data_IF_200072108394
#
_entry.id   IF_200072108394
#
_cell.length_a   1.000
_cell.length_b   1.000
_cell.length_c   1.000
_cell.angle_alpha   90.00
_cell.angle_beta   90.00
_cell.angle_gamma   90.00
#
_symmetry.space_group_name_H-M   'P 1'
#
loop_
_entity.id
_entity.type
_entity.pdbx_description
1 polymer ?
#
# COMPACT_ATOMS: atom_id res chain seq x y z
N UNK A 1 8.26 -10.07 -32.15
CA UNK A 1 8.02 -9.44 -31.47
C UNK A 1 9.20 -8.78 -29.95
N UNK A 2 9.29 -8.39 -29.89
CA UNK A 2 10.64 -7.72 -28.86
C UNK A 2 10.16 -7.82 -27.22
N UNK A 3 10.84 -8.53 -26.53
CA UNK A 3 10.52 -8.98 -25.11
C UNK A 3 9.12 -7.88 -24.32
N UNK A 4 9.58 -6.70 -24.91
CA UNK A 4 8.49 -5.45 -24.44
C UNK A 4 6.88 -5.64 -24.45
N UNK A 5 6.60 -6.17 -25.41
CA UNK A 5 5.38 -6.22 -26.32
C UNK A 5 4.54 -7.19 -25.61
N UNK A 6 5.39 -8.82 -25.16
CA UNK A 6 4.88 -9.36 -24.10
C UNK A 6 4.58 -8.85 -22.67
N UNK A 7 5.40 -8.16 -22.33
CA UNK A 7 5.55 -7.61 -20.93
C UNK A 7 4.14 -6.94 -20.63
N UNK A 8 3.85 -5.78 -21.98
CA UNK A 8 2.85 -4.87 -22.13
C UNK A 8 1.72 -5.64 -22.35
N UNK A 9 1.33 -6.97 -22.64
CA UNK A 9 -0.08 -7.82 -22.83
C UNK A 9 -0.19 -8.15 -21.50
N UNK A 10 1.15 -8.84 -20.74
CA UNK A 10 1.05 -9.64 -19.32
C UNK A 10 0.57 -8.85 -18.49
N UNK A 11 1.29 -7.42 -18.59
CA UNK A 11 0.34 -6.65 -17.31
C UNK A 11 -0.79 -5.87 -17.70
N UNK A 12 -1.47 -6.06 -19.06
CA UNK A 12 -2.88 -5.88 -19.42
C UNK A 12 -3.28 -7.13 -18.52
N UNK A 13 -3.13 -8.47 -18.81
CA UNK A 13 -3.87 -9.52 -18.15
C UNK A 13 -4.00 -9.23 -16.41
N UNK A 14 -2.55 -8.94 -15.87
CA UNK A 14 -2.80 -8.99 -14.76
C UNK A 14 -3.98 -7.65 -14.57
N UNK A 15 -3.94 -6.64 -14.57
CA UNK A 15 -4.56 -5.61 -14.48
C UNK A 15 -5.94 -6.20 -14.48
N UNK A 16 -6.23 -6.40 -15.39
CA UNK A 16 -7.71 -6.94 -15.68
C UNK A 16 -8.29 -7.67 -14.86
N UNK A 17 -7.08 -8.87 -14.25
CA UNK A 17 -7.45 -10.02 -12.98
C UNK A 17 -7.96 -9.64 -11.95
N UNK A 18 -7.08 -7.98 -11.35
CA UNK A 18 -7.08 -7.62 -10.58
C UNK A 18 -8.49 -6.71 -10.38
N UNK A 19 -8.78 -6.53 -11.76
CA UNK A 19 -9.82 -5.78 -11.21
C UNK A 19 -11.49 -6.52 -11.35
N UNK A 20 -11.57 -7.58 -12.04
CA UNK A 20 -11.94 -8.57 -11.95
C UNK A 20 -11.94 -9.52 -10.33
N UNK A 21 -11.18 -9.01 -9.55
CA UNK A 21 -11.24 -9.42 -8.42
C UNK A 21 -12.85 -8.91 -7.53
N UNK A 22 -13.31 -7.96 -7.58
CA UNK A 22 -14.45 -7.18 -7.01
C UNK A 22 -15.76 -7.79 -8.10
N UNK A 23 -15.84 -8.20 -8.98
CA UNK A 23 -17.16 -8.75 -9.50
C UNK A 23 -17.23 -9.84 -9.12
N UNK A 24 -15.63 -10.63 -9.03
CA UNK A 24 -15.65 -12.40 -8.67
C UNK A 24 -16.40 -12.57 -7.30
N UNK A 25 -16.03 -11.50 -6.32
CA UNK A 25 -16.17 -11.55 -4.95
C UNK A 25 -17.59 -11.16 -5.03
N UNK A 26 -18.40 -9.99 -5.43
CA UNK A 26 -19.67 -9.90 -5.19
C UNK A 26 -20.86 -11.01 -6.07
N UNK A 27 -20.13 -12.12 -6.97
CA UNK A 27 -20.47 -13.16 -7.71
C UNK A 27 -20.76 -14.13 -7.02
N UNK A 28 -19.95 -14.40 -6.20
CA UNK A 28 -19.38 -15.52 -5.32
C UNK A 28 -20.55 -15.27 -4.26
N UNK A 29 -20.34 -13.99 -3.37
CA UNK A 29 -21.66 -13.87 -2.23
C UNK A 29 -23.28 -14.00 -2.72
N UNK A 30 -23.32 -13.42 -3.46
CA UNK A 30 -24.85 -13.63 -4.69
C UNK A 30 -25.15 -15.27 -4.50
N UNK A 31 -24.18 -15.78 -5.45
CA UNK A 31 -24.63 -17.14 -5.74
C UNK A 31 -24.34 -18.27 -4.38
N UNK A 32 -23.88 -17.99 -3.53
CA UNK A 32 -24.17 -18.53 -2.42
C UNK A 32 -24.91 -18.19 -1.62
N UNK A 33 -26.11 -16.85 -1.08
CA UNK A 33 -26.77 -16.43 -0.85
C UNK A 33 -28.25 -16.81 -1.03
N UNK A 34 -28.16 -17.29 -2.53
CA UNK A 34 -29.38 -17.49 -3.35
C UNK A 34 -29.66 -19.47 -3.65
N UNK A 35 -28.58 -19.80 -3.32
CA UNK A 35 -27.97 -20.86 -3.17
C UNK A 35 -28.80 -21.84 -2.17
N UNK A 36 -28.04 -21.07 -0.79
CA UNK A 36 -28.46 -21.43 0.43
C UNK A 36 -30.13 -21.06 0.59
N UNK A 37 -30.56 -20.01 0.44
CA UNK A 37 -31.97 -19.50 -0.04
C UNK A 37 -32.68 -20.60 -0.39
N UNK A 38 -32.65 -21.07 -1.70
CA UNK A 38 -32.90 -21.84 -2.43
C UNK A 38 -33.02 -23.51 -1.76
N UNK A 39 -31.93 -23.51 -1.70
CA UNK A 39 -32.10 -25.21 -0.95
C UNK A 39 -32.27 -25.80 0.63
N UNK A 40 -32.22 -24.10 1.41
CA UNK A 40 -32.84 -24.78 2.81
C UNK A 40 -34.08 -24.75 3.01
N UNK A 41 -35.08 -24.20 1.60
CA UNK A 41 -36.42 -24.23 1.61
C UNK A 41 -36.97 -25.17 0.52
N UNK A 42 -37.62 -26.34 1.20
CA UNK A 42 -38.26 -27.57 0.16
C UNK A 42 -39.39 -26.73 -0.81
N UNK A 43 -40.09 -26.05 -0.64
CA UNK A 43 -40.91 -24.94 -1.27
C UNK A 43 -40.43 -24.47 -2.64
N UNK A 44 -39.20 -24.40 -2.21
CA UNK A 44 -38.33 -23.64 -3.92
C UNK A 44 -37.74 -24.37 -4.63
N UNK A 45 -37.21 -25.70 -4.12
CA UNK A 45 -36.60 -26.55 -4.77
C UNK A 45 -37.81 -28.13 -5.06
N UNK A 46 -39.18 -28.32 -4.71
CA UNK A 46 -39.04 -29.71 -4.87
C UNK A 46 -40.69 -29.49 -6.11
N UNK A 47 -40.21 -29.25 -6.92
CA UNK A 47 -40.70 -29.42 -8.57
C UNK A 47 -42.03 -28.35 -8.33
N UNK A 48 -42.46 -27.23 -7.36
CA UNK A 48 -43.60 -26.56 -7.30
C UNK A 48 -43.66 -25.32 -8.71
N UNK A 49 -41.20 -25.35 -8.91
CA UNK A 49 -41.21 -23.89 -9.35
C UNK A 49 -40.32 -24.32 -10.72
N UNK A 50 -39.82 -24.04 -11.34
CA UNK A 50 -39.12 -24.12 -12.76
C UNK A 50 -37.76 -25.17 -11.98
N UNK A 51 -37.44 -26.26 -12.53
CA UNK A 51 -36.41 -27.47 -12.03
C UNK A 51 -34.98 -26.94 -12.28
N UNK A 52 -35.01 -26.00 -13.36
CA UNK A 52 -33.79 -24.63 -14.03
C UNK A 52 -33.26 -24.27 -12.68
N UNK A 53 -34.00 -23.53 -11.46
CA UNK A 53 -33.38 -22.68 -10.70
C UNK A 53 -32.74 -23.48 -9.25
N UNK A 54 -33.15 -24.42 -9.41
CA UNK A 54 -32.50 -25.31 -8.01
C UNK A 54 -31.26 -25.38 -8.99
N UNK A 55 -31.02 -26.16 -10.09
CA UNK A 55 -29.88 -26.15 -10.90
C UNK A 55 -28.89 -25.65 -11.42
N UNK A 56 -29.56 -24.19 -11.46
CA UNK A 56 -28.76 -22.99 -11.59
C UNK A 56 -28.21 -22.77 -11.08
N UNK A 57 -28.69 -22.55 -9.62
CA UNK A 57 -27.97 -22.05 -8.43
C UNK A 57 -26.95 -22.62 -7.91
N UNK A 58 -27.43 -23.47 -7.81
CA UNK A 58 -26.40 -24.79 -7.52
C UNK A 58 -25.17 -24.98 -8.39
N UNK A 59 -25.30 -24.95 -9.94
CA UNK A 59 -24.55 -24.57 -10.58
C UNK A 59 -23.21 -23.20 -9.96
N UNK A 60 -23.78 -22.09 -9.88
CA UNK A 60 -23.59 -20.61 -9.93
C UNK A 60 -22.98 -21.04 -8.84
N UNK A 61 -22.91 -21.51 -7.45
CA UNK A 61 -22.30 -21.59 -6.42
C UNK A 61 -21.32 -22.13 -6.45
N UNK A 62 -21.16 -23.21 -7.16
CA UNK A 62 -20.03 -24.21 -7.17
C UNK A 62 -18.76 -23.69 -7.96
N UNK A 63 -19.20 -22.81 -9.55
CA UNK A 63 -18.52 -22.54 -10.18
C UNK A 63 -17.94 -21.07 -9.81
N UNK A 64 -18.58 -19.87 -9.24
CA UNK A 64 -18.30 -18.89 -8.87
C UNK A 64 -17.27 -19.32 -7.76
N UNK A 65 -17.41 -20.37 -6.33
CA UNK A 65 -16.49 -20.55 -5.74
C UNK A 65 -14.71 -21.16 -6.17
N UNK A 66 -15.05 -21.69 -7.12
CA UNK A 66 -14.19 -22.24 -7.86
C UNK A 66 -13.10 -21.11 -8.79
N UNK A 67 -14.21 -20.27 -9.59
CA UNK A 67 -13.71 -19.46 -9.87
C UNK A 67 -12.78 -18.69 -8.60
N UNK A 68 -13.74 -17.84 -7.49
CA UNK A 68 -13.01 -17.12 -7.03
C UNK A 68 -11.55 -17.19 -6.09
N UNK A 69 -11.76 -18.77 -6.44
CA UNK A 69 -10.12 -19.53 -5.67
C UNK A 69 -8.96 -19.43 -6.57
N UNK A 70 -9.68 -19.65 -7.79
CA UNK A 70 -8.66 -19.53 -9.09
C UNK A 70 -8.28 -18.76 -9.37
N UNK A 71 -8.92 -17.23 -9.17
CA UNK A 71 -8.66 -15.97 -9.10
C UNK A 71 -7.66 -15.43 -8.43
N UNK A 72 -7.64 -15.74 -6.76
CA UNK A 72 -6.99 -15.76 -5.52
C UNK A 72 -5.33 -16.28 -5.93
N UNK A 73 -5.59 -17.64 -6.62
CA UNK A 73 -4.29 -18.51 -6.99
C UNK A 73 -3.42 -17.72 -7.91
N UNK A 74 -4.33 -17.62 -8.98
CA UNK A 74 -3.27 -16.98 -9.89
C UNK A 74 -2.96 -15.67 -10.43
N UNK A 75 -3.68 -14.81 -9.54
CA UNK A 75 -3.67 -13.45 -9.60
C UNK A 75 -1.92 -13.14 -9.77
N UNK A 76 -1.51 -13.78 -8.89
CA UNK A 76 0.19 -13.63 -8.41
C UNK A 76 1.30 -14.17 -9.63
N UNK A 77 0.94 -15.45 -9.72
CA UNK A 77 1.53 -16.49 -10.96
C UNK A 77 1.27 -15.39 -12.45
N UNK A 78 0.17 -14.92 -12.88
CA UNK A 78 0.21 -14.38 -13.62
C UNK A 78 1.17 -13.25 -14.24
N UNK A 79 1.97 -13.00 -12.83
CA UNK A 79 3.35 -11.59 -13.45
C UNK A 79 4.24 -12.36 -13.88
N UNK A 80 4.22 -14.01 -13.68
CA UNK A 80 5.76 -14.30 -13.45
C UNK A 80 5.34 -15.59 -15.10
N UNK A 81 4.50 -15.88 -15.00
CA UNK A 81 4.10 -17.01 -16.25
C UNK A 81 4.57 -16.31 -17.24
N UNK A 82 5.40 -16.90 -17.91
CA UNK A 82 6.35 -16.63 -19.39
C UNK A 82 5.25 -17.18 -20.64
N UNK A 83 4.63 -16.51 -21.60
CA UNK A 83 4.58 -17.65 -22.88
C UNK A 83 5.63 -17.92 -23.16
N UNK A 84 5.31 -19.41 -23.85
CA UNK A 84 4.39 -20.03 -23.84
C UNK A 84 3.58 -21.25 -22.73
N UNK A 85 4.12 -20.99 -21.22
CA UNK A 85 3.90 -21.66 -20.44
C UNK A 85 2.96 -21.17 -19.63
N UNK A 86 2.26 -20.38 -19.86
CA UNK A 86 0.79 -19.97 -19.69
C UNK A 86 -0.47 -20.68 -20.21
N UNK A 87 0.02 -21.23 -21.16
CA UNK A 87 -1.21 -22.37 -21.98
C UNK A 87 -2.33 -23.24 -20.70
N UNK A 88 -1.66 -23.80 -19.70
CA UNK A 88 -2.49 -24.42 -19.12
C UNK A 88 -3.35 -23.36 -18.74
N UNK A 89 -3.48 -22.21 -18.22
CA UNK A 89 -3.95 -21.16 -17.14
C UNK A 89 -4.72 -20.25 -18.50
N UNK A 90 -5.06 -20.29 -19.54
CA UNK A 90 -5.70 -19.96 -20.82
C UNK A 90 -6.51 -21.40 -20.80
N UNK A 91 -6.44 -22.66 -20.96
CA UNK A 91 -7.58 -23.59 -20.41
C UNK A 91 -8.19 -23.77 -19.80
N UNK A 92 -7.60 -23.45 -18.31
CA UNK A 92 -8.67 -23.09 -17.33
C UNK A 92 -9.70 -22.22 -17.33
N UNK A 93 -9.31 -20.72 -17.68
CA UNK A 93 -10.17 -20.11 -17.98
C UNK A 93 -10.48 -19.52 -18.59
N UNK A 94 -10.75 -20.91 -20.01
CA UNK A 94 -11.68 -21.34 -20.49
C UNK A 94 -12.62 -21.92 -20.56
N UNK A 95 -12.45 -23.30 -19.25
CA UNK A 95 -13.50 -24.44 -18.92
C UNK A 95 -14.04 -23.21 -18.08
N UNK A 96 -13.56 -22.36 -17.20
CA UNK A 96 -14.07 -21.41 -16.25
C UNK A 96 -15.37 -20.32 -16.66
N UNK A 97 -14.76 -20.05 -18.13
CA UNK A 97 -15.53 -19.05 -19.02
C UNK A 97 -17.34 -19.92 -19.31
N UNK A 98 -16.73 -21.28 -19.46
CA UNK A 98 -18.06 -22.30 -20.37
C UNK A 98 -18.92 -22.49 -18.92
N UNK A 99 -17.93 -22.72 -17.79
CA UNK A 99 -19.42 -23.25 -16.78
C UNK A 99 -19.91 -22.07 -16.09
N UNK A 100 -19.40 -20.97 -15.98
CA UNK A 100 -19.90 -19.51 -15.39
C UNK A 100 -21.34 -19.11 -17.21
N UNK A 101 -20.68 -19.36 -17.93
CA UNK A 101 -21.98 -19.26 -19.09
C UNK A 101 -22.88 -19.95 -19.42
N UNK A 102 -22.66 -21.02 -18.76
CA UNK A 102 -23.64 -22.26 -18.42
C UNK A 102 -24.26 -22.35 -16.93
N UNK A 103 -24.12 -21.55 -15.92
CA UNK A 103 -24.83 -20.92 -15.09
C UNK A 103 -25.87 -19.69 -15.34
N UNK A 104 -25.38 -18.80 -16.13
CA UNK A 104 -25.50 -17.59 -16.74
C UNK A 104 -26.85 -18.34 -17.81
N UNK A 105 -26.46 -19.10 -18.36
CA UNK A 105 -27.78 -19.16 -19.20
C UNK A 105 -28.79 -20.02 -18.54
N UNK A 106 -28.79 -20.52 -17.72
CA UNK A 106 -29.61 -20.97 -17.04
C UNK A 106 -30.43 -19.94 -16.29
N UNK A 107 -29.52 -18.71 -15.59
CA UNK A 107 -30.12 -17.54 -15.26
C UNK A 107 -31.02 -17.01 -15.70
N UNK A 108 -30.45 -16.53 -17.28
CA UNK A 108 -31.49 -15.91 -18.15
C UNK A 108 -32.46 -16.98 -18.35
N UNK A 109 -32.77 -17.69 -18.44
CA UNK A 109 -33.96 -18.40 -18.26
C UNK A 109 -35.53 -18.07 -17.51
N UNK A 110 -34.83 -17.69 -16.15
CA UNK A 110 -35.48 -17.95 -14.64
C UNK A 110 -35.76 -16.22 -14.44
N UNK A 111 -34.55 -15.05 -14.79
CA UNK A 111 -34.29 -13.72 -14.19
C UNK A 111 -34.61 -13.15 -15.02
N UNK A 112 -35.72 -11.67 -14.94
CA UNK A 112 -35.52 -10.78 -15.67
C UNK A 112 -34.56 -10.25 -16.16
N UNK A 113 -34.32 -10.13 -17.59
CA UNK A 113 -33.26 -8.81 -18.50
C UNK A 113 -32.85 -7.75 -17.72
N UNK A 114 -33.99 -7.24 -17.07
CA UNK A 114 -33.38 -5.67 -16.46
C UNK A 114 -33.95 -5.40 -15.25
N UNK A 115 -33.21 -4.62 -14.46
CA UNK A 115 -33.73 -4.48 -13.06
C UNK A 115 -35.30 -3.58 -12.71
N UNK A 116 -35.28 -2.84 -14.43
CA UNK A 116 -36.96 -2.04 -14.28
C UNK A 116 -37.66 -3.13 -14.31
N UNK A 117 -37.57 -4.33 -15.03
CA UNK A 117 -38.79 -5.21 -14.67
C UNK A 117 -39.00 -5.70 -13.19
N UNK A 118 -38.26 -5.89 -12.64
CA UNK A 118 -38.42 -6.36 -11.14
C UNK A 118 -39.40 -5.23 -10.38
N UNK A 119 -39.78 -4.12 -10.43
CA UNK A 119 -40.22 -3.14 -10.38
C UNK A 119 -42.01 -3.22 -10.69
N UNK A 120 -41.83 -3.58 -12.05
CA UNK A 120 -43.22 -4.03 -12.55
C UNK A 120 -44.18 -5.35 -11.74
N UNK A 121 -45.06 -5.24 -11.92
CA UNK A 121 -45.95 -6.39 -11.80
C UNK A 121 -45.99 -7.63 -12.46
N UNK A 122 -45.69 -7.31 -13.84
CA UNK A 122 -45.50 -8.27 -14.72
C UNK A 122 -44.18 -8.87 -14.50
N UNK A 123 -42.72 -8.90 -14.78
CA UNK A 123 -41.71 -9.17 -14.13
C UNK A 123 -41.50 -9.81 -12.73
N UNK A 124 -42.71 -9.34 -11.79
CA UNK A 124 -42.76 -10.04 -10.37
C UNK A 124 -42.93 -11.30 -10.76
N UNK A 125 -44.17 -11.53 -11.73
CA UNK A 125 -45.16 -12.35 -11.89
C UNK A 125 -44.39 -13.48 -12.94
N UNK A 126 -43.37 -13.16 -13.13
CA UNK A 126 -42.38 -14.04 -14.31
C UNK A 126 -41.95 -15.48 -13.34
N UNK A 127 -42.72 -16.78 -14.15
CA UNK A 127 -42.25 -18.17 -13.44
C UNK A 127 -43.40 -18.22 -12.33
N UNK A 128 -44.41 -17.62 -12.79
CA UNK A 128 -45.24 -18.30 -11.71
C UNK A 128 -45.89 -19.17 -12.64
N UNK A 129 -45.91 -20.72 -11.74
CA UNK A 129 -46.53 -21.98 -12.26
C UNK A 129 -48.26 -22.20 -12.23
N UNK A 130 -48.49 -22.98 -13.35
CA UNK A 130 -49.79 -22.77 -13.44
C UNK A 130 -50.73 -23.39 -11.91
N UNK A 131 -51.41 -22.82 -11.78
CA UNK A 131 -52.41 -23.65 -10.31
C UNK A 131 -51.82 -22.63 -8.80
N UNK A 132 -50.92 -21.95 -8.76
CA UNK A 132 -50.18 -21.32 -7.89
C UNK A 132 -50.51 -19.81 -7.26
N UNK A 133 -50.72 -19.08 -6.43
CA UNK A 133 -51.12 -17.96 -6.25
C UNK A 133 -49.74 -16.56 -5.95
N UNK A 134 -48.38 -17.29 -5.82
CA UNK A 134 -47.42 -16.52 -5.87
C UNK A 134 -46.38 -16.60 -6.60
N UNK A 135 -45.69 -16.06 -7.15
CA UNK A 135 -44.31 -16.06 -7.59
C UNK A 135 -43.04 -16.68 -7.23
N UNK A 136 -42.31 -17.16 -8.01
CA UNK A 136 -40.95 -17.78 -7.23
C UNK A 136 -40.39 -16.49 -5.90
N UNK A 137 -40.16 -15.43 -6.74
CA UNK A 137 -39.74 -13.93 -6.06
C UNK A 137 -40.74 -13.73 -5.17
N UNK A 138 -41.64 -13.63 -5.00
CA UNK A 138 -42.47 -13.66 -3.94
C UNK A 138 -42.59 -14.72 -2.76
N UNK A 139 -42.60 -15.96 -3.39
CA UNK A 139 -42.40 -17.08 -2.13
C UNK A 139 -41.23 -16.78 -1.71
N UNK A 140 -40.05 -16.70 -2.39
CA UNK A 140 -38.76 -16.35 -1.95
C UNK A 140 -38.35 -15.02 -0.60
N UNK A 141 -38.89 -14.04 -1.41
CA UNK A 141 -39.21 -12.92 -0.15
C UNK A 141 -39.51 -12.84 0.89
N UNK A 142 -40.94 -14.23 1.13
CA UNK A 142 -41.44 -14.58 2.19
C UNK A 142 -41.17 -15.32 3.08
N UNK A 143 -40.51 -16.70 2.41
CA UNK A 143 -39.48 -17.16 3.23
C UNK A 143 -38.04 -16.64 3.75
N UNK A 144 -37.36 -15.73 2.94
CA UNK A 144 -36.73 -14.94 3.65
C UNK A 144 -36.36 -14.21 4.97
N UNK A 145 -35.90 -15.27 6.30
CA UNK A 145 -35.73 -14.59 7.60
C UNK A 145 -35.94 -12.97 7.55
N UNK A 146 -34.97 -12.82 6.34
CA UNK A 146 -34.18 -11.17 6.23
C UNK A 146 -35.57 -10.12 6.06
N UNK A 147 -36.92 -10.88 6.12
CA UNK A 147 -37.64 -9.73 5.25
C UNK A 147 -37.55 -8.89 4.34
N UNK A 148 -37.24 -9.49 2.95
CA UNK A 148 -36.57 -8.96 1.95
C UNK A 148 -38.01 -9.05 0.83
N UNK A 149 -38.46 -7.51 0.20
CA UNK A 149 -39.42 -7.51 -0.18
C UNK A 149 -39.09 -8.71 -1.57
N UNK A 150 -39.93 -8.86 -2.38
CA UNK A 150 -40.03 -10.22 -3.60
C UNK A 150 -39.16 -8.89 -4.65
N UNK A 151 -39.24 -7.46 -4.75
CA UNK A 151 -38.46 -6.70 -5.76
C UNK A 151 -36.98 -6.88 -5.22
N UNK A 152 -36.76 -6.63 -4.00
CA UNK A 152 -35.22 -7.10 -3.76
C UNK A 152 -34.46 -8.10 -3.99
N UNK A 153 -35.29 -9.43 -3.73
CA UNK A 153 -34.67 -10.67 -4.08
C UNK A 153 -34.70 -10.38 -5.96
N UNK A 154 -36.25 -10.25 -6.51
CA UNK A 154 -35.60 -10.08 -7.97
C UNK A 154 -34.43 -9.36 -8.50
N UNK A 155 -34.32 -8.08 -7.52
CA UNK A 155 -33.03 -7.95 -8.30
C UNK A 155 -31.56 -8.06 -8.01
N UNK A 156 -31.67 -8.96 -6.59
CA UNK A 156 -30.24 -9.33 -6.35
C UNK A 156 -30.12 -10.50 -7.06
N UNK A 157 -30.93 -11.08 -7.90
CA UNK A 157 -30.71 -12.32 -8.83
C UNK A 157 -30.39 -11.25 -10.29
N UNK A 158 -30.94 -10.47 -10.56
CA UNK A 158 -30.61 -9.69 -11.97
C UNK A 158 -29.13 -9.30 -11.66
N UNK A 159 -29.20 -9.05 -10.74
CA UNK A 159 -27.38 -8.26 -10.32
C UNK A 159 -26.29 -9.79 -10.37
N UNK A 160 -26.52 -10.52 -9.79
CA UNK A 160 -25.95 -12.19 -9.65
C UNK A 160 -25.53 -12.66 -11.59
N UNK A 161 -26.68 -12.34 -11.83
CA UNK A 161 -26.80 -12.74 -13.69
C UNK A 161 -26.08 -11.75 -14.31
N UNK A 162 -26.37 -10.26 -13.59
CA UNK A 162 -25.16 -9.67 -14.81
C UNK A 162 -23.63 -9.75 -14.42
N UNK A 163 -23.60 -10.15 -13.58
CA UNK A 163 -21.84 -9.92 -13.01
C UNK A 163 -21.77 -11.60 -14.12
N UNK A 164 -22.29 -12.81 -13.56
CA UNK A 164 -22.04 -13.44 -14.45
C UNK A 164 -21.63 -13.56 -15.85
N UNK A 165 -22.71 -12.56 -16.62
CA UNK A 165 -22.26 -12.28 -18.10
C UNK A 165 -20.67 -11.07 -17.68
N UNK A 166 -20.86 -10.63 -17.39
CA UNK A 166 -19.45 -9.76 -17.34
C UNK A 166 -18.48 -10.22 -16.77
N UNK A 167 -18.31 -11.16 -16.11
CA UNK A 167 -17.13 -12.65 -15.46
C UNK A 167 -16.76 -13.21 -17.09
N UNK A 168 -17.80 -13.70 -17.62
CA UNK A 168 -17.99 -14.92 -18.65
C UNK A 168 -17.23 -13.82 -20.20
N UNK A 169 -17.39 -12.54 -19.91
CA UNK A 169 -17.06 -11.82 -21.11
C UNK A 169 -15.41 -11.52 -21.02
N UNK A 170 -15.24 -10.79 -19.65
CA UNK A 170 -13.61 -10.86 -19.49
C UNK A 170 -12.78 -12.03 -19.25
N UNK A 171 -13.19 -13.26 -18.72
CA UNK A 171 -12.46 -14.59 -18.51
C UNK A 171 -12.39 -14.95 -20.64
N UNK A 172 -13.15 -14.77 -21.33
CA UNK A 172 -13.29 -15.26 -22.32
C UNK A 172 -12.13 -14.53 -23.33
N UNK A 173 -12.06 -13.27 -23.08
CA UNK A 173 -10.62 -12.21 -23.56
C UNK A 173 -9.83 -12.74 -23.14
N UNK A 174 -9.43 -12.75 -21.82
CA UNK A 174 -8.22 -13.23 -20.82
C UNK A 174 -7.89 -15.16 -21.76
N UNK A 175 -8.62 -15.55 -21.86
CA UNK A 175 -8.18 -16.77 -22.67
C UNK A 175 -7.55 -16.52 -23.79
N UNK A 176 -8.51 -15.22 -24.55
CA UNK A 176 -8.21 -15.87 -26.03
C UNK A 176 -6.83 -14.60 -26.07
N UNK A 177 -6.16 -13.94 -25.24
CA UNK A 177 -5.46 -13.29 -25.34
C UNK A 177 -4.18 -14.03 -24.60
N UNK A 178 -4.35 -15.22 -23.61
CA UNK A 178 -3.94 -16.37 -23.78
C UNK A 178 -3.09 -17.16 -24.69
N UNK A 179 -4.33 -17.45 -25.35
CA UNK A 179 -3.88 -18.19 -26.64
C UNK A 179 -3.24 -17.75 -27.42
N UNK A 180 -3.19 -16.63 -27.92
CA UNK A 180 -2.46 -15.98 -28.64
C UNK A 180 -1.14 -15.33 -28.36
N UNK A 181 -0.81 -15.29 -26.91
CA UNK A 181 0.47 -14.82 -26.46
C UNK A 181 1.30 -16.17 -26.18
N UNK A 182 0.24 -17.40 -26.40
CA UNK A 182 1.12 -19.05 -26.29
C UNK A 182 1.75 -19.15 -27.71
N UNK A 183 0.65 -19.27 -28.73
CA UNK A 183 0.96 -19.63 -29.99
C UNK A 183 2.37 -18.71 -30.79
N UNK A 184 1.73 -17.18 -30.22
CA UNK A 184 3.02 -16.40 -30.78
C UNK A 184 4.29 -16.28 -30.03
N UNK A 185 4.54 -16.43 -28.58
CA UNK A 185 5.79 -17.12 -28.17
C UNK A 185 6.12 -18.43 -28.86
N UNK A 186 5.38 -19.84 -28.89
CA UNK A 186 5.81 -20.75 -29.62
C UNK A 186 5.87 -20.63 -30.97
N UNK A 187 5.70 -19.99 -31.47
CA UNK A 187 6.72 -19.85 -32.72
C UNK A 187 7.49 -18.95 -33.07
N UNK A 188 7.82 -17.93 -32.07
CA UNK A 188 9.25 -17.21 -32.04
C UNK A 188 9.92 -17.78 -31.26
N UNK A 189 9.74 -19.41 -30.37
CA UNK A 189 10.79 -19.62 -29.88
C UNK A 189 11.50 -21.07 -30.62
N UNK A 190 10.72 -21.06 -31.77
CA UNK A 190 11.27 -21.87 -32.86
C UNK A 190 11.86 -21.72 -34.10
N UNK A 191 11.40 -20.18 -34.15
CA UNK A 191 12.12 -19.37 -35.35
C UNK A 191 13.81 -18.92 -34.42
N UNK A 192 13.89 -18.98 -33.23
CA UNK A 192 14.88 -18.94 -32.34
C UNK A 192 16.31 -20.23 -32.31
N UNK A 193 15.25 -21.17 -31.83
CA UNK A 193 16.32 -22.15 -31.58
C UNK A 193 16.53 -22.37 -30.17
N UNK A 194 15.46 -21.55 -29.13
CA UNK A 194 15.54 -21.77 -28.08
C UNK A 194 14.68 -23.10 -27.77
N UNK A 195 15.51 -24.08 -26.80
CA UNK A 195 14.74 -25.05 -25.11
C UNK A 195 13.94 -24.73 -24.73
N UNK A 196 12.49 -25.36 -24.53
CA UNK A 196 11.96 -25.09 -23.03
C UNK A 196 12.64 -25.01 -21.87
N UNK A 197 13.90 -25.99 -21.72
CA UNK A 197 14.85 -25.60 -20.49
C UNK A 197 15.32 -24.09 -20.52
N UNK A 198 15.27 -23.20 -21.57
CA UNK A 198 15.64 -21.96 -21.41
C UNK A 198 14.78 -21.12 -20.42
N UNK A 199 13.93 -21.29 -21.19
CA UNK A 199 12.54 -20.63 -20.77
C UNK A 199 12.07 -21.07 -19.87
N UNK A 200 11.92 -21.61 -18.77
CA UNK A 200 11.92 -22.78 -17.68
C UNK A 200 13.20 -21.57 -16.52
N UNK A 201 14.64 -21.57 -17.47
CA UNK A 201 15.53 -21.10 -16.42
C UNK A 201 15.14 -19.27 -16.00
N UNK A 202 14.75 -19.37 -17.44
CA UNK A 202 14.50 -17.68 -17.49
C UNK A 202 13.46 -17.02 -16.23
N UNK A 203 12.32 -18.02 -16.20
CA UNK A 203 11.05 -17.55 -15.56
C UNK A 203 11.31 -18.07 -13.62
N UNK A 204 12.39 -19.23 -13.88
CA UNK A 204 12.85 -19.58 -12.22
C UNK A 204 13.41 -18.25 -11.92
N UNK A 205 14.80 -17.45 -12.67
CA UNK A 205 15.15 -16.46 -12.60
C UNK A 205 14.43 -15.21 -12.15
N UNK A 206 12.79 -15.30 -13.05
CA UNK A 206 11.96 -13.75 -12.93
C UNK A 206 11.37 -14.30 -11.47
N UNK A 207 11.19 -15.53 -11.44
CA UNK A 207 10.23 -15.63 -10.47
C UNK A 207 11.08 -15.12 -9.03
N UNK A 208 12.41 -15.80 -8.63
CA UNK A 208 13.18 -15.89 -7.44
C UNK A 208 13.55 -14.31 -7.49
N UNK A 209 13.73 -13.45 -8.32
CA UNK A 209 13.74 -12.30 -8.55
C UNK A 209 12.27 -11.38 -8.03
N UNK A 210 10.95 -12.08 -8.36
CA UNK A 210 9.99 -11.15 -8.25
C UNK A 210 9.93 -11.60 -6.56
N UNK A 211 9.85 -13.53 -5.81
CA UNK A 211 9.90 -13.44 -3.91
C UNK A 211 10.75 -12.27 -4.01
N UNK A 212 12.07 -12.20 -3.85
CA UNK A 212 12.89 -11.83 -3.14
C UNK A 212 12.45 -9.71 -3.49
N UNK A 213 11.77 -9.34 -4.38
CA UNK A 213 11.50 -8.07 -4.41
C UNK A 213 10.23 -7.94 -3.48
N UNK A 214 9.19 -8.68 -3.69
CA UNK A 214 8.27 -8.78 -2.83
C UNK A 214 8.13 -8.76 -1.07
N UNK A 215 8.91 -9.36 -0.97
CA UNK A 215 9.63 -9.25 0.62
C UNK A 215 10.36 -8.33 1.03
N UNK A 216 10.63 -7.43 -0.27
CA UNK A 216 11.61 -6.17 -0.19
C UNK A 216 10.50 -5.06 0.31
N UNK A 217 9.80 -4.74 -1.00
CA UNK A 217 8.47 -4.15 -0.65
C UNK A 217 7.68 -3.51 0.26
N UNK A 218 7.24 -5.12 1.23
CA UNK A 218 6.69 -4.87 2.64
C UNK A 218 7.49 -4.43 3.58
N UNK A 219 9.08 -3.90 3.87
CA UNK A 219 10.31 -4.01 4.84
C UNK A 219 10.60 -2.78 3.99
N UNK A 220 10.39 -2.38 3.04
CA UNK A 220 10.59 -0.51 2.77
C UNK A 220 9.13 0.12 2.89
N UNK A 221 8.37 -0.26 2.82
CA UNK A 221 6.87 0.37 3.17
C UNK A 221 7.00 0.31 4.56
N UNK A 222 6.92 -0.73 5.10
CA UNK A 222 7.27 -0.38 6.86
C UNK A 222 8.30 0.36 7.14
N UNK A 223 9.12 0.22 6.61
CA UNK A 223 10.49 1.77 7.41
C UNK A 223 10.37 3.20 6.92
N UNK A 224 9.26 3.01 5.73
CA UNK A 224 8.63 3.96 5.64
C UNK A 224 7.86 4.74 6.23
N UNK A 225 6.84 3.97 6.72
CA UNK A 225 5.94 4.32 7.37
C UNK A 225 6.33 4.59 8.84
N UNK A 226 7.54 3.93 9.31
CA UNK A 226 8.37 4.56 10.27
C UNK A 226 9.03 5.86 10.66
N UNK A 227 9.53 6.04 9.15
CA UNK A 227 10.64 6.83 9.16
C UNK A 227 9.16 8.05 9.00
N UNK A 228 8.39 8.41 8.27
CA UNK A 228 7.53 9.39 8.47
C UNK A 228 6.11 9.39 9.00
N UNK A 229 5.81 8.14 9.63
CA UNK A 229 4.95 8.82 10.56
C UNK A 229 5.40 9.86 11.86
N UNK A 230 6.89 9.62 12.30
CA UNK A 230 7.18 10.55 12.94
C UNK A 230 7.30 11.94 12.60
N UNK A 231 7.81 11.70 11.37
CA UNK A 231 7.52 13.66 11.12
C UNK A 231 6.18 14.27 10.59
N UNK A 232 5.07 13.28 10.05
CA UNK A 232 4.10 13.55 9.93
C UNK A 232 3.76 14.31 11.56
N UNK A 233 4.14 13.36 12.89
CA UNK A 233 3.04 13.29 13.90
C UNK A 233 4.14 15.03 14.33
N UNK A 234 5.38 14.85 14.35
CA UNK A 234 5.93 16.25 15.09
C UNK A 234 5.31 17.52 14.06
N UNK A 235 4.92 17.13 12.68
CA UNK A 235 4.92 18.55 12.18
C UNK A 235 3.36 18.69 12.17
N UNK A 236 2.41 17.79 12.63
CA UNK A 236 1.36 18.66 13.08
C UNK A 236 0.87 18.75 14.62
N UNK A 237 2.07 18.70 15.40
CA UNK A 237 2.14 18.74 17.07
C UNK A 237 1.79 20.41 17.12
N UNK A 238 1.09 20.72 18.30
CA UNK A 238 1.11 22.44 18.74
C UNK A 238 2.60 22.43 19.01
N UNK A 239 2.76 24.03 18.71
CA UNK A 239 4.34 24.59 18.69
C UNK A 239 5.03 24.53 20.22
N UNK A 240 3.76 24.58 21.58
CA UNK A 240 4.38 24.53 22.82
C UNK A 240 5.10 22.89 23.00
N UNK A 241 4.32 22.08 22.43
CA UNK A 241 5.38 20.78 22.61
C UNK A 241 6.45 20.69 21.50
N UNK A 242 6.38 21.15 20.15
CA UNK A 242 7.58 21.41 19.36
C UNK A 242 8.97 22.18 20.16
N UNK A 243 8.06 23.29 20.44
CA UNK A 243 9.18 24.08 21.70
C UNK A 243 10.15 23.12 22.54
N UNK A 244 9.64 22.21 23.18
CA UNK A 244 10.59 21.28 24.61
C UNK A 244 10.63 20.34 23.80
N UNK A 245 10.86 19.85 22.86
CA UNK A 245 11.13 19.15 21.97
C UNK A 245 12.51 19.26 21.91
N UNK A 246 12.54 20.62 21.06
CA UNK A 246 13.42 21.25 20.02
C UNK A 246 14.77 21.00 20.91
N UNK A 247 14.39 21.87 22.44
CA UNK A 247 15.09 22.13 23.58
C UNK A 247 15.69 20.96 23.94
N UNK A 248 14.57 20.09 24.03
CA UNK A 248 15.73 18.37 24.88
C UNK A 248 16.76 18.07 23.69
N UNK A 249 16.14 18.17 22.01
CA UNK A 249 16.82 17.85 21.33
C UNK A 249 18.71 18.54 21.43
N UNK A 250 18.27 19.80 21.53
CA UNK A 250 19.45 20.41 21.83
C UNK A 250 20.51 20.44 22.60
N UNK A 251 19.66 20.09 23.82
CA UNK A 251 20.27 19.97 25.21
C UNK A 251 21.08 18.77 25.34
N UNK A 252 20.32 17.67 24.39
CA UNK A 252 21.14 16.30 24.37
C UNK A 252 22.12 15.94 23.40
N UNK A 253 22.04 17.03 21.82
CA UNK A 253 23.09 17.20 21.29
C UNK A 253 24.77 17.80 21.84
N UNK A 254 23.92 18.58 22.92
CA UNK A 254 25.37 19.51 23.76
C UNK A 254 26.10 18.75 24.73
N UNK A 255 25.11 18.02 25.27
CA UNK A 255 25.62 17.08 25.93
C UNK A 255 26.47 15.85 25.51
N UNK A 256 26.04 15.41 24.39
CA UNK A 256 26.79 14.53 23.92
C UNK A 256 27.98 14.87 23.11
N UNK A 257 27.82 16.07 22.34
CA UNK A 257 29.15 17.20 22.03
C UNK A 257 30.13 17.42 23.30
N UNK A 258 29.71 17.69 24.56
CA UNK A 258 30.26 17.99 25.34
C UNK A 258 31.24 16.82 26.34
N UNK A 259 30.45 15.70 25.85
CA UNK A 259 31.30 14.51 26.54
C UNK A 259 32.33 13.83 25.49
N UNK A 260 32.30 13.88 23.85
CA UNK A 260 33.06 13.96 23.37
C UNK A 260 34.45 14.94 23.28
N UNK A 261 34.09 16.22 23.72
CA UNK A 261 35.45 17.38 23.81
C UNK A 261 36.06 16.80 25.15
N UNK A 262 35.25 16.28 26.61
CA UNK A 262 36.15 15.78 27.42
C UNK A 262 36.92 14.68 27.29
N UNK A 263 36.14 13.72 26.59
CA UNK A 263 37.47 12.49 26.12
C UNK A 263 37.88 13.50 25.56
N UNK A 264 38.21 13.92 24.61
CA UNK A 264 39.38 14.25 23.38
C UNK A 264 40.59 15.01 24.42
N UNK A 265 39.60 15.87 25.22
CA UNK A 265 40.72 16.73 26.85
C UNK A 265 41.40 16.13 26.75
N UNK A 266 40.68 14.65 27.65
CA UNK A 266 41.01 13.66 28.90
C UNK A 266 42.39 12.80 28.25
N UNK A 267 42.12 12.46 26.57
CA UNK A 267 43.15 11.52 25.74
C UNK A 267 44.69 12.75 25.65
N UNK A 268 44.18 13.92 25.42
CA UNK A 268 45.17 15.04 24.92
C UNK A 268 46.15 15.06 26.27
N UNK A 269 45.24 14.93 27.66
CA UNK A 269 46.02 15.55 28.81
C UNK A 269 46.75 13.56 29.22
N UNK A 270 46.19 13.15 29.32
CA UNK A 270 47.29 11.41 28.96
C UNK A 270 48.41 11.34 28.14
N UNK A 271 47.74 11.82 26.76
CA UNK A 271 49.13 11.63 25.56
C UNK A 271 50.15 12.66 25.61
N UNK A 272 50.13 14.29 26.76
CA UNK A 272 51.09 14.55 26.87
C UNK A 272 51.60 14.65 28.55
N UNK A 273 50.86 13.88 29.23
CA UNK A 273 51.73 13.25 30.66
C UNK A 273 52.36 12.10 30.09
N UNK A 274 52.20 11.40 29.24
CA UNK A 274 52.86 10.38 28.99
C UNK A 274 54.60 10.77 28.30
N UNK A 275 54.43 11.98 27.57
CA UNK A 275 55.35 12.37 26.81
C UNK A 275 56.43 13.34 27.95
N UNK A 276 55.41 14.11 28.72
CA UNK A 276 56.19 14.99 29.85
C UNK A 276 56.98 13.92 31.24
N UNK A 277 56.58 12.73 31.01
CA UNK A 277 57.53 12.08 31.69
C UNK A 277 59.90 12.21 32.03
N UNK A 278 59.16 12.25 30.51
CA UNK A 278 61.47 12.21 29.95
C UNK A 278 61.81 13.56 29.42
N UNK A 279 61.26 14.98 30.21
CA UNK A 279 61.53 16.09 30.28
C UNK A 279 61.54 17.04 31.24
N UNK A 280 62.70 17.53 31.76
CA UNK A 280 62.90 18.19 32.82
C UNK A 280 61.94 19.95 32.75
N UNK A 281 60.73 19.91 34.06
CA UNK A 281 60.03 21.12 34.12
C UNK A 281 60.68 22.44 34.44
N UNK A 282 60.85 23.07 33.17
CA UNK A 282 61.59 24.43 33.25
C UNK A 282 60.70 25.00 34.46
N UNK A 283 60.79 25.74 35.69
CA UNK A 283 59.77 26.75 36.46
C UNK A 283 59.59 28.10 35.63
N UNK A 284 58.31 28.30 35.01
CA UNK A 284 58.41 29.64 34.21
C UNK A 284 58.75 31.00 35.60
N UNK A 285 59.65 30.96 36.10
CA UNK A 285 59.66 32.01 36.87
C UNK A 285 61.22 32.76 35.85
N UNK A 286 61.03 33.93 35.38
CA UNK A 286 62.02 35.44 35.59
C UNK A 286 62.29 35.42 34.04
N UNK A 287 61.48 34.76 32.90
CA UNK A 287 61.87 34.74 31.36
C UNK A 287 61.12 36.27 30.45
N UNK A 288 61.22 37.49 30.47
CA UNK A 288 61.11 38.03 29.89
C UNK A 288 60.55 37.86 28.49
N UNK A 289 59.18 36.75 28.44
CA UNK A 289 58.41 36.18 27.03
C UNK A 289 57.61 37.36 26.73
N UNK A 290 57.79 37.80 25.29
CA UNK A 290 57.18 38.92 24.66
C UNK A 290 55.50 38.12 24.61
N UNK A 291 54.42 38.82 25.57
CA UNK A 291 53.16 38.52 25.59
C UNK A 291 52.41 37.96 24.06
N UNK A 292 52.35 36.89 24.40
CA UNK A 292 51.01 36.32 23.35
C UNK A 292 49.77 36.76 23.44
N UNK A 293 49.02 37.30 22.16
CA UNK A 293 47.51 38.07 22.01
C UNK A 293 46.81 36.97 23.19
N UNK A 294 47.20 35.49 23.35
CA UNK A 294 46.13 34.43 23.90
C UNK A 294 46.14 34.79 25.57
N UNK A 295 47.83 35.33 26.07
CA UNK A 295 47.60 35.64 27.11
C UNK A 295 47.14 36.53 27.94
N UNK A 296 46.93 37.55 26.70
CA UNK A 296 46.40 38.89 27.34
C UNK A 296 45.27 38.85 27.01
N UNK A 297 44.34 38.45 26.52
CA UNK A 297 43.14 37.85 26.26
C UNK A 297 42.89 36.84 27.81
N UNK A 298 43.48 36.38 27.48
CA UNK A 298 43.14 35.26 29.28
C UNK A 298 43.36 36.14 30.34
N UNK A 299 44.29 36.81 30.63
CA UNK A 299 44.74 37.95 31.89
C UNK A 299 43.09 38.99 31.92
N UNK A 300 42.68 39.43 30.39
CA UNK A 300 41.42 40.21 30.78
C UNK A 300 40.20 39.45 31.22
N UNK A 301 39.87 38.64 30.92
CA UNK A 301 38.91 37.50 31.42
C UNK A 301 39.00 36.88 32.38
N UNK A 302 40.27 36.56 33.20
CA UNK A 302 40.66 36.38 34.49
C UNK A 302 40.01 37.30 35.52
N UNK A 303 41.11 38.58 34.79
CA UNK A 303 40.38 40.13 35.78
C UNK A 303 38.82 40.12 35.57
N UNK A 304 38.20 39.83 34.49
CA UNK A 304 37.06 40.44 34.72
C UNK A 304 36.24 38.89 36.03
N UNK A 305 36.70 37.60 35.68
CA UNK A 305 36.08 36.72 36.67
C UNK A 305 36.46 36.98 37.70
N UNK A 306 37.60 37.67 38.07
CA UNK A 306 37.98 37.86 39.66
C UNK A 306 37.32 39.19 40.58
N UNK A 307 36.61 40.23 39.35
CA UNK A 307 35.65 41.50 39.22
C UNK A 307 34.56 40.78 39.56
N UNK A 308 34.15 39.88 38.43
CA UNK A 308 32.35 39.17 38.94
C UNK A 308 32.15 38.49 40.49
N UNK A 309 33.26 37.87 41.40
CA UNK A 309 33.34 37.78 42.34
C UNK A 309 32.57 38.38 43.44
N UNK A 310 33.36 40.04 43.38
CA UNK A 310 32.96 41.05 44.11
C UNK A 310 31.74 41.68 43.62
N UNK A 311 30.95 41.44 42.44
CA UNK A 311 29.91 42.21 41.99
C UNK A 311 28.80 41.66 42.57
N UNK A 312 28.07 42.42 42.62
CA UNK A 312 26.44 41.74 43.11
C UNK A 312 25.48 42.21 41.86
N UNK A 313 24.33 40.53 42.15
CA UNK A 313 23.99 40.32 40.64
C UNK A 313 23.09 41.55 39.38
N UNK A 314 22.83 42.68 40.75
CA UNK A 314 22.12 43.57 39.77
C UNK A 314 23.21 44.06 38.84
N UNK A 315 24.63 44.56 39.36
CA UNK A 315 25.66 45.27 38.72
C UNK A 315 25.95 43.64 37.37
N UNK A 316 25.71 42.57 37.36
CA UNK A 316 25.98 41.68 36.45
C UNK A 316 25.13 41.61 35.40
N UNK A 317 23.82 41.96 35.80
CA UNK A 317 23.00 42.12 34.77
C UNK A 317 22.98 43.29 34.53
N UNK A 318 23.40 44.71 35.20
CA UNK A 318 23.49 45.92 34.08
C UNK A 318 25.14 46.05 32.91
N UNK A 319 26.37 45.05 33.22
CA UNK A 319 26.92 44.93 32.85
C UNK A 319 26.76 44.08 31.73
N UNK A 320 26.01 42.73 31.37
CA UNK A 320 25.49 42.56 30.86
C UNK A 320 24.30 43.18 29.54
N UNK A 321 23.97 44.22 29.88
CA UNK A 321 22.99 45.11 29.23
C UNK A 321 23.99 46.42 28.33
N UNK A 322 25.18 46.81 28.41
CA UNK A 322 26.56 47.11 28.59
C UNK A 322 26.98 46.63 27.60
N UNK A 323 27.23 45.62 27.48
CA UNK A 323 27.45 44.77 25.98
C UNK A 323 27.09 44.35 25.16
N UNK A 324 25.62 44.94 25.04
CA UNK A 324 24.71 44.57 23.78
C UNK A 324 24.11 46.07 23.28
N UNK A 325 24.89 47.07 23.67
CA UNK A 325 25.39 48.38 23.20
C UNK A 325 25.39 48.09 21.77
N UNK A 326 24.06 48.29 20.80
CA UNK A 326 24.39 48.03 19.25
C UNK A 326 25.91 48.74 18.75
N UNK A 327 26.50 48.53 17.99
CA UNK A 327 27.67 49.47 17.65
C UNK A 327 26.89 50.89 16.84
N UNK A 328 27.75 51.76 17.41
CA UNK A 328 27.10 53.25 17.56
C UNK A 328 27.20 54.15 15.98
N UNK A 329 27.58 52.89 14.85
CA UNK A 329 28.03 53.00 13.67
C UNK A 329 26.58 52.86 12.55
N UNK A 330 25.50 51.90 13.23
CA UNK A 330 24.71 51.25 12.28
C UNK A 330 23.05 52.61 12.38
N UNK A 331 23.21 53.49 12.34
CA UNK A 331 21.91 54.53 12.28
C UNK A 331 22.68 55.58 11.37
N UNK A 332 22.51 55.76 10.46
CA UNK A 332 22.20 56.32 9.52
C UNK A 332 22.87 56.02 8.11
N UNK A 333 21.86 55.32 7.35
CA UNK A 333 21.53 55.28 6.10
C UNK A 333 20.29 54.75 5.66
N UNK A 334 19.02 55.48 5.17
CA UNK A 334 18.21 54.37 5.00
C UNK A 334 16.81 56.01 5.35
N UNK A 335 17.14 56.91 4.74
CA UNK A 335 16.33 57.88 4.04
C UNK A 335 16.75 58.66 2.16
N UNK A 336 16.22 57.28 1.72
CA UNK A 336 16.16 57.57 -0.01
C UNK A 336 15.07 56.47 -0.79
N UNK A 337 13.51 57.76 -1.57
CA UNK A 337 13.39 56.61 -2.88
C UNK A 337 12.10 55.93 -2.36
N UNK A 338 10.84 56.60 -2.03
CA UNK A 338 9.52 55.99 -2.80
C UNK A 338 10.16 56.62 -4.05
N UNK A 339 8.83 56.35 -5.01
CA UNK A 339 8.67 56.45 -6.60
C UNK A 339 9.12 55.02 -7.39
N UNK A 340 7.78 54.54 -7.97
CA UNK A 340 7.45 54.78 -8.34
C UNK A 340 6.23 53.21 -8.24
#
# INVERSE_FOLDING_TARGET
MKGAAWQILNTLCFVVRFVLLTPTILYWVYASDHHDMVSSHVQLHNGTYDTAIPAGEKLARKWSTILFLWNLIIWWPSIVFIPPLNLPLAIVDTALTVFISMATHYQIGYTPPNKKACHDTVGLELHRPPGTNESFFAAAGRLNETAASPTKVCLEFVEEMQYGIVLSFFYALLSFIGYISAFGAARQMRRDNKSIFDLVKEMASMMGSCLFSTVKWPVLIVWWILFYIPILFFRCLPLNFKAQVRSGRRYAVKTALGAEQRVEIMLSELKNGLKKKDAPMELYQNGGGIHTQLSEFLSVYDVLVMVTKHLHYADLKSLSAVSKSPPAGAAQTKSATAVR
#
